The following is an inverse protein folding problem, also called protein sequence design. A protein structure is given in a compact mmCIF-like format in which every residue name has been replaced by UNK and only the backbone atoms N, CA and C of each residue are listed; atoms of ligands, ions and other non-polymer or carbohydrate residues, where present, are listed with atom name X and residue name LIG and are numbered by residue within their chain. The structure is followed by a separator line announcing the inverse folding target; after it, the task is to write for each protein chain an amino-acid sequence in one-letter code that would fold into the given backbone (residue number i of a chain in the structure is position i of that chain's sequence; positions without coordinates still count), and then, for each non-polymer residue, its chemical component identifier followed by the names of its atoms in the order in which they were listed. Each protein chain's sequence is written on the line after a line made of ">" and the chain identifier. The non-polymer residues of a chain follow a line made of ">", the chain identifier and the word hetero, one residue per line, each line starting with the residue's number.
data_IF_818124670108
#
_entry.id   IF_818124670108
#
_cell.length_a   1.000
_cell.length_b   1.000
_cell.length_c   1.000
_cell.angle_alpha   90.00
_cell.angle_beta   90.00
_cell.angle_gamma   90.00
#
_symmetry.space_group_name_H-M   'P 1'
#
loop_
_entity.id
_entity.type
_entity.pdbx_description
1 polymer ?
#
# COMPACT_ATOMS: atom_id res chain seq x y z
N UNK A 1 7.09 -18.10 30.05
CA UNK A 1 8.24 -18.25 29.91
C UNK A 1 9.71 -18.07 29.34
N UNK A 2 9.47 -19.05 28.27
CA UNK A 2 10.25 -18.76 26.80
C UNK A 2 9.26 -19.07 25.65
N UNK A 3 9.80 -18.54 24.54
CA UNK A 3 9.28 -19.08 23.26
C UNK A 3 10.23 -18.88 22.38
N UNK A 4 10.69 -20.51 21.83
CA UNK A 4 11.57 -20.67 20.33
C UNK A 4 10.89 -20.57 18.97
N UNK A 5 11.79 -20.35 18.19
CA UNK A 5 11.22 -20.32 16.77
C UNK A 5 12.20 -21.26 15.93
N UNK A 6 11.62 -21.80 15.20
CA UNK A 6 12.28 -22.97 14.83
C UNK A 6 11.94 -23.36 12.98
N UNK A 7 12.51 -23.52 12.27
CA UNK A 7 12.20 -23.46 11.02
C UNK A 7 12.61 -22.29 9.83
N UNK A 8 12.80 -21.02 10.78
CA UNK A 8 12.75 -19.69 10.12
C UNK A 8 14.08 -19.75 9.13
N UNK A 9 14.60 -20.46 8.39
CA UNK A 9 16.02 -19.91 7.92
C UNK A 9 16.42 -19.22 6.90
N UNK A 10 15.63 -18.13 6.01
CA UNK A 10 15.37 -17.22 5.43
C UNK A 10 14.64 -16.13 6.40
N UNK A 11 13.26 -16.08 7.40
CA UNK A 11 12.51 -15.13 7.81
C UNK A 11 13.59 -14.75 9.42
N UNK A 12 13.87 -13.66 9.46
CA UNK A 12 14.71 -13.49 10.76
C UNK A 12 13.16 -12.88 11.97
N UNK A 13 13.85 -14.10 13.09
CA UNK A 13 13.63 -14.22 13.87
C UNK A 13 12.47 -13.25 14.60
N UNK A 14 13.03 -11.87 14.33
CA UNK A 14 12.18 -10.47 14.98
C UNK A 14 11.10 -10.63 14.24
N UNK A 15 10.89 -10.69 12.91
CA UNK A 15 9.52 -10.64 11.95
C UNK A 15 8.13 -11.47 12.54
N UNK A 16 9.10 -12.79 13.06
CA UNK A 16 8.13 -13.64 13.64
C UNK A 16 7.83 -13.60 14.98
N UNK A 17 8.63 -12.85 15.86
CA UNK A 17 8.46 -11.88 17.26
C UNK A 17 7.60 -10.67 16.94
N UNK A 18 7.66 -9.87 16.21
CA UNK A 18 6.65 -9.02 15.95
C UNK A 18 5.24 -9.32 15.85
N UNK A 19 4.70 -10.48 15.49
CA UNK A 19 3.51 -11.06 15.52
C UNK A 19 2.82 -11.42 16.84
N UNK A 20 3.71 -11.70 17.73
CA UNK A 20 2.96 -12.31 18.92
C UNK A 20 2.79 -11.07 19.48
N UNK A 21 1.54 -11.60 20.39
CA UNK A 21 0.70 -10.75 21.26
C UNK A 21 0.88 -11.38 22.56
N UNK A 22 1.92 -12.14 22.79
CA UNK A 22 2.42 -12.67 24.36
C UNK A 22 3.79 -12.25 24.25
N UNK A 23 4.56 -11.80 25.39
CA UNK A 23 5.91 -11.33 25.45
C UNK A 23 6.46 -13.00 26.75
N UNK A 24 7.75 -13.12 26.23
CA UNK A 24 8.45 -13.86 27.53
C UNK A 24 8.42 -13.42 28.85
N UNK A 25 7.58 -13.86 29.99
CA UNK A 25 7.55 -13.05 31.04
C UNK A 25 5.89 -13.08 31.27
N UNK A 26 5.28 -13.17 29.97
CA UNK A 26 3.52 -13.14 30.63
C UNK A 26 2.67 -14.02 31.02
N UNK A 27 1.41 -13.95 31.48
CA UNK A 27 0.73 -14.52 31.73
C UNK A 27 0.54 -15.40 30.97
N UNK A 28 0.46 -16.98 30.58
CA UNK A 28 0.69 -17.69 29.57
C UNK A 28 -1.27 -17.76 29.41
N UNK A 29 -1.70 -17.00 27.56
CA UNK A 29 -3.23 -16.80 27.29
C UNK A 29 -3.24 -17.63 26.25
N UNK A 30 -4.20 -18.43 26.35
CA UNK A 30 -4.77 -19.44 24.76
C UNK A 30 -5.21 -18.68 23.86
N UNK A 31 -5.98 -17.43 23.85
CA UNK A 31 -7.03 -16.85 23.34
C UNK A 31 -5.68 -15.72 22.46
N UNK A 32 -5.01 -14.77 23.01
CA UNK A 32 -3.69 -14.68 22.71
C UNK A 32 -2.56 -15.30 21.96
N UNK A 33 -2.05 -16.82 22.01
CA UNK A 33 -1.46 -17.83 21.56
C UNK A 33 -2.01 -17.74 19.91
N UNK A 34 -3.78 -18.13 20.17
CA UNK A 34 -4.38 -18.48 19.23
C UNK A 34 -4.57 -17.13 18.37
N UNK A 35 -4.44 -15.89 18.50
CA UNK A 35 -4.50 -14.59 17.71
C UNK A 35 -3.10 -14.71 17.26
N UNK A 36 -1.71 -14.91 18.12
CA UNK A 36 -0.36 -14.44 17.47
C UNK A 36 -0.34 -15.74 16.60
N UNK A 37 -0.47 -16.77 16.59
CA UNK A 37 -0.91 -18.00 15.60
C UNK A 37 -1.20 -17.50 14.16
N UNK A 38 -2.30 -17.07 14.45
CA UNK A 38 -3.05 -16.30 13.31
C UNK A 38 -2.38 -15.18 12.50
N UNK A 39 -1.77 -14.32 13.41
CA UNK A 39 -0.89 -13.18 12.91
C UNK A 39 0.03 -13.57 11.90
N UNK A 40 0.92 -14.21 12.39
CA UNK A 40 1.91 -15.29 12.25
C UNK A 40 1.96 -15.61 10.83
N UNK A 41 0.56 -16.59 10.41
CA UNK A 41 0.09 -17.36 8.97
C UNK A 41 -0.82 -16.12 8.40
N UNK A 42 -0.92 -15.13 8.73
CA UNK A 42 -1.52 -13.70 7.85
C UNK A 42 -0.30 -13.01 7.05
N UNK A 43 1.03 -13.22 7.42
CA UNK A 43 2.18 -12.92 7.03
C UNK A 43 2.36 -14.02 5.73
N UNK A 44 1.52 -14.73 5.34
CA UNK A 44 1.67 -15.91 4.35
C UNK A 44 2.99 -15.73 3.56
N UNK A 45 3.94 -15.97 4.81
CA UNK A 45 5.48 -16.45 4.42
C UNK A 45 5.60 -17.84 4.65
N UNK A 46 4.47 -18.78 5.32
CA UNK A 46 4.85 -19.99 5.82
C UNK A 46 3.78 -21.10 4.88
N UNK A 47 3.99 -22.14 4.42
CA UNK A 47 3.45 -23.15 4.43
C UNK A 47 2.82 -23.50 5.23
N UNK A 48 3.48 -23.98 6.63
CA UNK A 48 2.24 -24.21 7.69
C UNK A 48 3.09 -23.59 8.38
N UNK A 49 2.42 -23.02 9.83
CA UNK A 49 2.64 -22.72 11.35
C UNK A 49 2.22 -23.43 12.28
N UNK A 50 3.10 -24.41 13.42
CA UNK A 50 2.39 -24.88 14.49
C UNK A 50 2.80 -23.89 15.86
N UNK A 51 2.37 -23.58 16.21
CA UNK A 51 2.53 -23.38 17.73
C UNK A 51 2.42 -24.34 18.92
N UNK A 52 3.19 -25.21 19.53
CA UNK A 52 3.03 -25.79 20.71
C UNK A 52 3.55 -25.44 21.91
N UNK A 53 2.72 -25.99 23.00
CA UNK A 53 2.93 -25.57 24.62
C UNK A 53 3.24 -26.79 25.02
N UNK A 54 4.18 -26.80 25.95
CA UNK A 54 4.77 -27.36 26.62
C UNK A 54 4.92 -26.80 28.19
N UNK A 55 5.08 -27.73 29.44
CA UNK A 55 5.17 -27.27 30.57
C UNK A 55 6.78 -26.97 30.37
N UNK A 56 7.37 -25.89 31.59
CA UNK A 56 8.47 -25.24 31.62
C UNK A 56 9.19 -26.26 32.87
N UNK A 57 10.04 -25.09 32.96
CA UNK A 57 10.89 -25.96 34.49
C UNK A 57 10.44 -25.90 35.63
N UNK A 58 9.96 -24.75 35.79
CA UNK A 58 9.70 -23.78 36.86
C UNK A 58 8.11 -24.30 37.19
N UNK A 59 7.52 -24.10 38.18
CA UNK A 59 5.99 -24.30 38.69
C UNK A 59 5.27 -23.26 37.95
N UNK A 60 4.21 -23.71 37.32
CA UNK A 60 3.17 -23.16 36.38
C UNK A 60 3.80 -22.61 35.39
N UNK A 61 5.34 -22.57 34.63
CA UNK A 61 5.66 -22.21 33.56
C UNK A 61 5.77 -23.05 32.15
N UNK A 62 5.07 -22.04 31.35
CA UNK A 62 5.05 -22.53 29.64
C UNK A 62 6.28 -22.32 28.71
N UNK A 63 6.64 -23.27 28.20
CA UNK A 63 7.49 -22.89 26.87
C UNK A 63 6.22 -23.16 25.42
N UNK A 64 6.41 -22.19 24.73
CA UNK A 64 5.78 -21.68 23.71
C UNK A 64 7.21 -22.51 22.58
N UNK A 65 6.72 -23.29 22.06
CA UNK A 65 7.75 -23.67 20.31
C UNK A 65 6.96 -23.38 19.17
N UNK A 66 7.21 -22.62 18.62
CA UNK A 66 6.51 -22.06 17.25
C UNK A 66 7.59 -22.49 15.86
N UNK A 67 7.17 -23.63 15.41
CA UNK A 67 7.96 -24.41 14.20
C UNK A 67 6.62 -24.03 13.09
N UNK A 68 7.71 -23.39 12.03
CA UNK A 68 7.80 -22.50 11.00
C UNK A 68 7.92 -23.99 10.04
N UNK A 69 7.43 -23.80 8.25
CA UNK A 69 7.83 -23.98 7.37
C UNK A 69 7.42 -23.18 6.10
N UNK A 70 8.65 -22.55 5.84
CA UNK A 70 8.78 -21.32 4.72
C UNK A 70 8.27 -21.81 3.24
N UNK A 71 7.62 -20.70 2.83
CA UNK A 71 7.85 -20.90 1.06
C UNK A 71 8.28 -19.60 0.25
N UNK A 72 8.01 -19.82 -1.14
CA UNK A 72 8.80 -18.88 -1.86
C UNK A 72 7.61 -17.53 -1.63
N UNK A 73 8.05 -15.80 -1.19
CA UNK A 73 7.31 -15.20 -1.14
C UNK A 73 7.65 -14.12 -2.49
N UNK A 74 8.13 -14.23 -3.39
CA UNK A 74 8.60 -13.55 -4.42
C UNK A 74 7.62 -13.91 -5.56
N UNK A 75 6.96 -13.34 -6.01
CA UNK A 75 6.16 -13.21 -7.34
C UNK A 75 6.83 -12.15 -8.63
N UNK A 76 7.07 -13.10 -9.66
CA UNK A 76 7.58 -12.16 -11.19
C UNK A 76 5.89 -12.18 -11.86
N UNK A 77 5.82 -11.42 -12.87
CA UNK A 77 4.50 -11.29 -13.39
C UNK A 77 4.96 -10.77 -14.58
N UNK A 78 4.32 -11.20 -15.96
CA UNK A 78 4.32 -10.46 -16.97
C UNK A 78 3.41 -10.15 -18.37
N UNK A 79 2.38 -9.85 -18.54
CA UNK A 79 1.41 -9.51 -19.34
C UNK A 79 1.35 -8.65 -20.62
N UNK A 80 0.90 -8.93 -21.80
CA UNK A 80 0.54 -8.46 -23.07
C UNK A 80 -1.08 -8.12 -22.88
N UNK A 81 -1.34 -7.26 -23.59
CA UNK A 81 -2.74 -7.35 -23.92
C UNK A 81 -3.14 -6.12 -24.67
N UNK A 82 -4.14 -5.83 -25.44
CA UNK A 82 -4.90 -4.90 -26.02
C UNK A 82 -5.97 -4.13 -25.12
N UNK A 83 -5.91 -3.10 -25.55
CA UNK A 83 -6.54 -1.76 -24.47
C UNK A 83 -6.59 -0.52 -25.60
N UNK A 84 -7.52 0.09 -24.82
CA UNK A 84 -8.00 1.63 -25.57
C UNK A 84 -6.68 2.33 -25.66
N UNK A 85 -5.75 2.28 -25.17
CA UNK A 85 -4.37 2.54 -25.63
C UNK A 85 -3.31 1.91 -26.50
N UNK A 86 -4.19 0.96 -27.04
CA UNK A 86 -3.06 0.17 -28.36
C UNK A 86 -2.58 -1.11 -27.56
N UNK A 87 -1.74 -1.37 -27.58
CA UNK A 87 -0.67 -2.64 -27.02
C UNK A 87 -0.53 -1.85 -25.91
N UNK A 88 -0.65 -2.84 -24.88
CA UNK A 88 0.10 -2.79 -23.67
C UNK A 88 0.61 -3.80 -23.39
N UNK A 89 2.14 -3.79 -22.27
CA UNK A 89 3.19 -4.63 -22.02
C UNK A 89 2.54 -3.90 -20.10
N UNK A 90 2.67 -5.43 -19.50
CA UNK A 90 3.06 -4.89 -18.11
C UNK A 90 3.82 -6.34 -17.18
N UNK A 91 5.25 -5.76 -16.54
CA UNK A 91 5.69 -6.55 -15.67
C UNK A 91 5.64 -6.03 -14.34
N UNK A 92 5.75 -7.07 -13.84
CA UNK A 92 5.82 -6.81 -11.99
C UNK A 92 6.53 -7.85 -11.40
N UNK A 93 7.07 -7.13 -10.24
CA UNK A 93 7.62 -8.14 -8.78
C UNK A 93 7.23 -7.66 -7.86
N UNK A 94 6.37 -8.83 -7.11
CA UNK A 94 6.38 -8.83 -5.84
C UNK A 94 7.17 -9.27 -5.06
N UNK A 95 7.72 -8.68 -3.68
CA UNK A 95 8.33 -9.69 -2.87
C UNK A 95 7.75 -9.06 -1.37
N UNK A 96 6.96 -9.96 -0.54
CA UNK A 96 7.14 -9.59 0.44
C UNK A 96 7.83 -9.94 1.88
N UNK A 97 9.03 -10.46 1.67
CA UNK A 97 9.96 -11.16 2.66
C UNK A 97 11.11 -10.55 2.44
N UNK A 98 11.49 -9.73 1.57
CA UNK A 98 12.69 -8.91 1.02
C UNK A 98 13.96 -9.21 1.97
N UNK A 99 14.86 -9.95 1.91
CA UNK A 99 15.90 -10.17 2.48
C UNK A 99 15.71 -11.21 4.02
N UNK A 100 14.60 -11.88 3.56
CA UNK A 100 13.89 -12.04 5.56
C UNK A 100 13.74 -11.09 6.30
N UNK A 101 13.39 -10.02 6.00
CA UNK A 101 13.61 -8.77 6.88
C UNK A 101 11.90 -8.43 7.21
N UNK A 102 10.71 -9.12 6.81
CA UNK A 102 9.70 -8.87 6.24
C UNK A 102 9.40 -7.40 5.64
N UNK A 103 10.32 -7.17 4.83
CA UNK A 103 9.99 -6.05 4.64
C UNK A 103 8.81 -6.33 2.67
N UNK A 104 7.93 -5.53 2.60
CA UNK A 104 7.24 -5.65 1.72
C UNK A 104 7.81 -5.12 -0.08
N UNK A 105 8.58 -5.40 -1.04
CA UNK A 105 8.95 -4.81 -2.49
C UNK A 105 8.03 -4.89 -3.35
N UNK A 106 7.44 -3.76 -4.09
CA UNK A 106 6.42 -3.73 -4.95
C UNK A 106 6.80 -2.73 -5.96
N UNK A 107 7.38 -3.79 -7.45
CA UNK A 107 7.35 -2.98 -8.66
C UNK A 107 6.72 -3.40 -9.75
N UNK A 108 6.01 -2.16 -10.37
CA UNK A 108 5.47 -2.65 -11.62
C UNK A 108 6.10 -1.49 -12.71
N UNK A 109 5.61 -2.48 -13.81
CA UNK A 109 6.49 -1.10 -15.67
C UNK A 109 5.17 -1.49 -16.51
N UNK A 110 4.18 -0.64 -16.79
CA UNK A 110 3.08 -0.81 -18.03
C UNK A 110 3.49 -0.14 -19.05
N UNK A 111 3.71 -0.15 -20.30
CA UNK A 111 4.44 0.06 -21.09
C UNK A 111 3.60 0.41 -22.45
N UNK A 112 2.84 0.97 -22.92
CA UNK A 112 2.20 1.52 -24.26
C UNK A 112 2.25 2.03 -24.84
N UNK A 113 1.47 2.32 -26.15
CA UNK A 113 1.98 3.39 -27.45
C UNK A 113 2.11 4.31 -27.12
N UNK A 114 0.63 4.95 -25.89
CA UNK A 114 0.42 6.34 -25.28
C UNK A 114 0.78 6.64 -23.66
N UNK A 115 1.55 5.57 -23.32
CA UNK A 115 1.85 5.62 -21.93
C UNK A 115 2.87 4.89 -21.41
N UNK A 116 3.89 5.23 -20.20
CA UNK A 116 4.63 4.53 -19.50
C UNK A 116 4.13 4.91 -18.07
N UNK A 117 3.67 3.85 -17.33
CA UNK A 117 3.68 4.06 -16.07
C UNK A 117 4.85 3.33 -15.06
N UNK A 118 5.83 3.62 -14.65
CA UNK A 118 6.70 2.68 -13.42
C UNK A 118 6.45 3.09 -12.05
N UNK A 119 6.33 1.94 -11.32
CA UNK A 119 6.37 2.37 -9.77
C UNK A 119 7.40 1.55 -8.62
N UNK A 120 7.90 2.20 -7.63
CA UNK A 120 8.47 0.82 -7.38
C UNK A 120 8.41 1.25 -5.49
N UNK A 121 7.36 0.49 -4.80
CA UNK A 121 7.23 0.22 -3.52
C UNK A 121 7.87 -0.22 -2.31
N UNK A 122 8.70 0.34 -1.92
CA UNK A 122 9.52 -0.43 -0.37
C UNK A 122 8.58 -0.15 0.95
N UNK A 123 7.68 -1.41 1.59
CA UNK A 123 7.52 -0.94 2.77
C UNK A 123 8.09 -2.02 3.88
N UNK A 124 8.35 -1.52 5.41
CA UNK A 124 8.83 -1.88 6.19
C UNK A 124 7.34 -2.16 7.61
N UNK A 125 6.50 -3.10 7.43
CA UNK A 125 5.03 -2.84 7.95
C UNK A 125 5.48 -2.99 9.92
N UNK A 126 6.92 -3.13 10.25
CA UNK A 126 7.13 -2.76 11.37
C UNK A 126 8.13 -2.47 11.60
N UNK A 127 8.36 -1.04 11.36
CA UNK A 127 9.70 0.07 11.60
C UNK A 127 10.00 0.07 12.99
N UNK A 128 11.31 -0.13 13.20
CA UNK A 128 11.77 -0.37 14.44
C UNK A 128 11.52 -1.49 15.50
N UNK A 129 10.26 -2.57 14.67
CA UNK A 129 9.67 -3.42 16.01
C UNK A 129 8.53 -2.75 16.44
N UNK A 130 8.06 -1.80 15.93
CA UNK A 130 6.91 -1.32 16.20
C UNK A 130 5.48 -1.34 15.35
N UNK A 131 4.67 -1.12 15.77
CA UNK A 131 3.04 -1.30 14.68
C UNK A 131 2.70 0.03 13.58
N UNK A 132 4.40 0.75 13.59
CA UNK A 132 4.30 1.86 12.35
C UNK A 132 4.77 1.27 11.60
N UNK A 133 4.16 1.49 10.07
CA UNK A 133 4.10 1.29 8.62
C UNK A 133 5.39 2.39 8.18
N UNK A 134 6.54 2.31 7.81
CA UNK A 134 7.44 3.11 6.61
C UNK A 134 7.13 2.63 5.48
N UNK A 135 6.95 3.38 4.23
CA UNK A 135 6.66 3.18 2.92
C UNK A 135 7.58 4.57 2.11
N UNK A 136 8.62 3.98 1.33
CA UNK A 136 9.03 4.68 0.37
C UNK A 136 8.40 4.23 -0.89
N UNK A 137 8.26 5.06 -1.94
CA UNK A 137 8.09 5.25 -3.28
C UNK A 137 8.56 5.76 -4.25
N UNK A 138 8.76 5.42 -5.45
CA UNK A 138 9.15 6.13 -6.90
C UNK A 138 8.31 5.72 -7.68
N UNK A 139 8.02 6.48 -8.15
CA UNK A 139 6.69 6.78 -9.48
C UNK A 139 7.65 7.58 -10.91
N UNK A 140 7.06 7.22 -11.82
CA UNK A 140 7.54 7.19 -13.26
C UNK A 140 6.34 7.22 -14.06
N UNK A 141 5.21 8.37 -14.27
CA UNK A 141 4.37 8.27 -15.51
C UNK A 141 4.68 9.43 -16.62
N UNK A 142 4.19 8.75 -17.95
CA UNK A 142 4.37 9.51 -19.41
C UNK A 142 2.93 9.09 -19.73
N UNK A 143 2.76 10.32 -20.13
CA UNK A 143 1.04 10.35 -20.89
C UNK A 143 1.40 10.72 -22.46
N UNK A 144 1.45 10.24 -23.37
CA UNK A 144 1.94 10.88 -24.58
C UNK A 144 0.74 11.16 -25.50
N UNK A 145 -0.29 12.37 -26.01
CA UNK A 145 -0.97 12.36 -26.29
C UNK A 145 -1.10 13.59 -27.00
N UNK A 146 0.48 13.61 -27.97
CA UNK A 146 0.57 14.52 -28.74
C UNK A 146 0.29 14.46 -30.08
N UNK A 147 -0.21 12.78 -30.85
CA UNK A 147 -1.04 12.92 -31.80
C UNK A 147 -2.84 12.78 -31.81
N UNK A 148 -3.37 12.68 -30.48
CA UNK A 148 -4.58 12.84 -30.59
C UNK A 148 -5.01 13.97 -29.63
N UNK A 149 -4.24 14.85 -28.77
CA UNK A 149 -4.46 15.81 -28.12
C UNK A 149 -3.91 17.18 -28.37
N UNK A 150 -2.52 16.79 -28.92
CA UNK A 150 -1.88 18.11 -28.91
C UNK A 150 -1.15 17.91 -27.70
N UNK A 151 -0.50 17.43 -26.60
CA UNK A 151 -0.33 17.58 -25.37
C UNK A 151 0.75 15.90 -24.96
N UNK A 152 1.81 16.31 -24.27
CA UNK A 152 2.67 15.30 -23.55
C UNK A 152 2.58 15.40 -22.40
N UNK A 153 2.24 14.61 -21.17
CA UNK A 153 2.96 15.36 -19.82
C UNK A 153 4.14 13.64 -19.25
N UNK A 154 4.92 14.28 -18.61
CA UNK A 154 5.75 13.55 -17.85
C UNK A 154 6.30 13.68 -16.47
N UNK A 155 5.98 12.80 -15.81
CA UNK A 155 6.10 13.07 -13.93
C UNK A 155 6.93 12.28 -13.44
N UNK A 156 7.97 12.53 -12.41
CA UNK A 156 8.85 11.71 -11.96
C UNK A 156 8.78 12.55 -10.67
N UNK A 157 8.77 10.94 -9.49
CA UNK A 157 8.47 11.64 -7.99
C UNK A 157 9.04 10.61 -6.98
N UNK A 158 9.08 10.70 -6.15
CA UNK A 158 9.46 10.33 -4.90
C UNK A 158 8.52 10.12 -3.90
N UNK A 159 8.10 9.44 -2.64
CA UNK A 159 7.06 9.30 -1.78
C UNK A 159 7.64 9.05 -0.45
N UNK A 160 7.46 9.37 0.89
CA UNK A 160 8.24 8.78 1.90
C UNK A 160 6.68 8.84 3.07
N UNK A 161 6.52 7.74 3.77
CA UNK A 161 4.94 7.86 4.63
C UNK A 161 5.20 6.71 5.81
N UNK A 162 4.73 7.04 6.67
CA UNK A 162 4.01 6.33 7.67
C UNK A 162 3.01 5.81 7.97
N UNK A 163 2.70 4.80 8.21
CA UNK A 163 1.07 4.40 8.48
C UNK A 163 1.08 3.67 10.15
N UNK A 164 0.22 4.09 11.05
CA UNK A 164 -0.19 3.25 11.79
C UNK A 164 -1.67 3.59 12.66
N UNK A 165 -2.36 2.55 13.26
CA UNK A 165 -3.15 2.01 14.00
C UNK A 165 -3.61 3.55 15.20
N UNK A 166 -4.16 4.29 15.17
CA UNK A 166 -4.73 5.37 15.93
C UNK A 166 -5.40 5.43 16.86
N UNK A 167 -6.10 4.20 16.69
CA UNK A 167 -7.38 3.81 17.56
C UNK A 167 -7.49 2.38 16.94
N UNK A 168 -8.74 1.81 17.45
CA UNK A 168 -9.10 0.40 17.22
C UNK A 168 -9.74 0.64 15.94
N UNK A 169 -9.59 -0.24 14.70
CA UNK A 169 -9.75 -0.43 13.62
C UNK A 169 -9.79 1.12 12.54
N UNK A 170 -9.46 2.32 13.11
CA UNK A 170 -8.96 3.32 12.72
C UNK A 170 -7.21 4.03 12.45
N UNK A 171 -6.96 3.66 11.28
CA UNK A 171 -5.27 4.25 10.75
C UNK A 171 -5.48 5.46 10.35
N UNK A 172 -4.10 5.89 11.09
CA UNK A 172 -3.62 7.76 10.44
C UNK A 172 -2.18 7.18 9.71
N UNK A 173 -2.38 7.32 8.42
CA UNK A 173 -1.24 8.03 7.50
C UNK A 173 -0.75 9.09 7.26
N UNK A 174 0.16 8.95 7.39
CA UNK A 174 1.29 10.59 6.89
C UNK A 174 2.33 10.38 5.75
N UNK A 175 2.29 11.18 4.83
CA UNK A 175 3.26 11.28 3.97
C UNK A 175 3.32 12.39 3.36
N UNK A 176 4.78 12.29 2.78
CA UNK A 176 5.02 13.88 1.70
C UNK A 176 5.80 13.00 0.35
N UNK A 177 5.39 13.52 -0.53
CA UNK A 177 5.74 13.23 -1.86
C UNK A 177 6.49 14.19 -2.56
N UNK A 178 7.42 14.51 -3.52
CA UNK A 178 7.78 15.49 -4.58
C UNK A 178 7.94 15.26 -5.98
N UNK A 179 7.36 15.95 -7.24
CA UNK A 179 7.35 15.59 -8.29
C UNK A 179 7.94 16.52 -9.05
N UNK A 180 8.36 16.09 -9.96
CA UNK A 180 8.92 16.87 -11.58
C UNK A 180 7.82 16.67 -12.68
N UNK A 181 7.14 17.47 -12.67
CA UNK A 181 6.31 17.34 -14.12
C UNK A 181 6.81 18.17 -14.96
N UNK A 182 6.93 17.66 -16.23
CA UNK A 182 6.84 18.45 -17.55
C UNK A 182 5.79 18.35 -18.44
N UNK A 183 5.15 19.44 -18.85
CA UNK A 183 4.07 19.55 -19.78
C UNK A 183 5.03 20.49 -21.31
N UNK A 184 4.55 19.03 -22.12
CA UNK A 184 4.90 19.82 -23.63
C UNK A 184 3.62 19.91 -24.59
N UNK A 185 3.33 20.69 -25.40
CA UNK A 185 2.37 20.65 -26.25
C UNK A 185 2.80 20.77 -28.00
N UNK A 186 2.15 20.79 -29.17
CA UNK A 186 2.08 21.09 -30.24
C UNK A 186 1.05 21.65 -30.86
N UNK A 187 0.87 22.20 -32.09
CA UNK A 187 0.16 22.63 -33.05
C UNK A 187 -1.34 22.63 -32.26
N UNK A 188 -1.48 21.42 -32.48
CA UNK A 188 -2.81 20.85 -32.09
C UNK A 188 -3.37 20.80 -31.12
N UNK A 189 -2.77 21.26 -30.09
CA UNK A 189 -3.03 21.58 -28.27
C UNK A 189 -3.94 22.76 -28.29
N UNK A 190 -4.86 23.17 -27.84
CA UNK A 190 -6.09 23.87 -27.38
C UNK A 190 -5.16 25.00 -26.65
N UNK A 191 -5.66 25.94 -26.63
CA UNK A 191 -4.89 27.57 -25.67
C UNK A 191 -4.55 27.49 -24.78
N UNK A 192 -5.51 26.52 -24.01
CA UNK A 192 -5.55 25.94 -22.39
C UNK A 192 -4.53 25.36 -22.20
N UNK A 193 -4.34 24.24 -22.79
CA UNK A 193 -3.09 23.44 -22.57
C UNK A 193 -1.88 23.98 -23.43
N UNK A 194 -1.88 24.62 -24.55
CA UNK A 194 -0.77 25.91 -24.37
C UNK A 194 -0.05 26.69 -23.21
N UNK A 195 -0.72 27.14 -22.63
CA UNK A 195 -0.64 28.20 -21.34
C UNK A 195 -0.41 26.97 -20.23
N UNK A 196 -0.30 25.62 -20.39
CA UNK A 196 0.16 24.93 -19.20
C UNK A 196 1.28 23.84 -19.66
N UNK A 197 1.78 24.15 -20.53
CA UNK A 197 2.91 23.93 -21.20
C UNK A 197 4.66 24.49 -20.38
N UNK A 198 5.31 23.48 -18.89
CA UNK A 198 6.12 23.73 -18.87
C UNK A 198 6.99 23.26 -17.53
N UNK A 199 7.69 23.60 -17.59
CA UNK A 199 8.47 22.37 -16.14
C UNK A 199 7.75 22.97 -14.60
N UNK A 200 7.28 21.74 -13.95
CA UNK A 200 6.36 22.22 -12.29
C UNK A 200 7.32 21.25 -11.60
N UNK A 201 7.32 21.72 -9.96
CA UNK A 201 7.98 21.19 -8.92
C UNK A 201 6.67 21.14 -8.06
N UNK A 202 6.55 20.05 -7.52
CA UNK A 202 5.24 19.83 -6.69
C UNK A 202 5.87 18.97 -5.34
N UNK A 203 5.14 19.55 -4.46
CA UNK A 203 5.30 18.69 -3.06
C UNK A 203 4.46 18.85 -2.42
N UNK A 204 3.64 17.99 -1.72
CA UNK A 204 2.79 17.55 -1.30
C UNK A 204 2.85 16.84 0.36
N UNK A 205 2.15 17.13 1.04
CA UNK A 205 2.08 16.41 2.39
C UNK A 205 0.35 15.79 1.91
N UNK A 206 0.69 14.45 2.19
CA UNK A 206 -0.74 13.52 2.04
C UNK A 206 -1.11 13.10 3.47
N UNK A 207 -2.29 13.20 3.74
CA UNK A 207 -2.91 12.70 5.26
C UNK A 207 -3.92 11.52 4.60
N UNK A 208 -3.73 10.13 5.47
CA UNK A 208 -4.96 9.34 5.07
C UNK A 208 -5.09 8.83 6.13
N UNK A 209 -7.05 8.76 6.02
CA UNK A 209 -7.67 8.43 7.35
C UNK A 209 -8.15 7.40 6.61
N UNK A 210 -8.08 6.20 7.62
CA UNK A 210 -8.97 4.78 6.97
C UNK A 210 -9.51 3.75 8.20
N UNK A 211 -10.77 3.90 8.03
CA UNK A 211 -11.47 3.39 9.26
C UNK A 211 -12.13 2.14 8.13
N UNK A 212 -11.32 1.21 9.21
CA UNK A 212 -11.82 -0.36 8.64
C UNK A 212 -13.06 -1.26 9.80
N UNK A 213 -14.08 -1.35 9.32
CA UNK A 213 -14.49 -2.08 10.14
C UNK A 213 -15.25 -3.82 9.57
N UNK A 214 -14.36 -4.24 8.73
CA UNK A 214 -14.65 -5.48 7.87
C UNK A 214 -14.45 -6.12 8.53
N UNK A 215 -15.83 -7.22 8.95
CA UNK A 215 -15.53 -8.36 9.24
C UNK A 215 -14.42 -9.39 9.12
N UNK A 216 -13.31 -9.35 8.15
CA UNK A 216 -12.00 -9.58 7.88
C UNK A 216 -11.57 -9.14 6.48
N UNK A 217 -10.52 -8.70 6.16
CA UNK A 217 -9.56 -8.36 4.88
C UNK A 217 -9.75 -9.35 3.94
N UNK A 218 -9.65 -10.17 3.92
CA UNK A 218 -9.25 -11.15 3.43
C UNK A 218 -10.81 -12.25 2.90
N UNK A 219 -11.20 -12.17 1.94
CA UNK A 219 -12.86 -12.37 1.46
C UNK A 219 -13.56 -12.02 2.45
N UNK A 220 -13.86 -10.77 2.88
CA UNK A 220 -14.92 -9.93 3.59
C UNK A 220 -16.50 -10.12 2.89
N UNK A 221 -17.26 -10.46 3.99
CA UNK A 221 -18.87 -10.52 3.94
C UNK A 221 -19.58 -9.74 4.54
N UNK A 222 -18.99 -9.54 5.21
CA UNK A 222 -19.91 -8.44 5.96
C UNK A 222 -19.03 -7.00 6.88
N UNK A 223 -19.35 -5.76 7.19
CA UNK A 223 -19.09 -4.61 7.28
C UNK A 223 -18.94 -3.46 6.40
N UNK A 224 -17.61 -2.78 6.64
CA UNK A 224 -17.37 -1.33 5.70
C UNK A 224 -16.32 -0.95 5.78
N UNK A 225 -15.41 -0.23 5.01
CA UNK A 225 -14.22 0.39 5.08
C UNK A 225 -14.42 1.98 4.40
N UNK A 226 -13.54 2.65 4.73
CA UNK A 226 -14.02 3.91 5.17
C UNK A 226 -12.30 4.70 4.64
N UNK A 227 -12.18 5.68 3.69
CA UNK A 227 -11.17 6.07 3.41
C UNK A 227 -10.85 7.51 3.04
N UNK A 228 -10.58 8.56 3.20
CA UNK A 228 -10.16 9.73 3.57
C UNK A 228 -8.97 9.88 2.91
N UNK A 229 -8.31 10.74 2.08
CA UNK A 229 -7.01 10.93 1.09
C UNK A 229 -6.80 12.45 0.79
N UNK A 230 -6.11 13.04 1.76
CA UNK A 230 -6.20 14.85 1.71
C UNK A 230 -4.54 15.19 0.77
N UNK A 231 -4.48 15.60 0.06
CA UNK A 231 -3.55 16.38 -0.32
C UNK A 231 -3.02 17.96 -0.03
N UNK A 232 -2.32 18.27 0.37
CA UNK A 232 -2.08 19.23 0.77
C UNK A 232 -0.64 19.87 0.25
N UNK A 233 -0.30 20.85 -0.81
CA UNK A 233 0.52 21.29 -1.37
C UNK A 233 1.29 22.41 -0.58
N UNK A 234 2.41 22.28 -0.38
CA UNK A 234 3.89 23.03 0.50
C UNK A 234 4.23 23.81 -0.36
N UNK A 235 5.03 23.01 -1.03
CA UNK A 235 5.81 24.06 -2.19
C UNK A 235 5.69 22.88 -3.54
N UNK A 236 4.87 24.48 -4.50
CA UNK A 236 4.56 23.53 -5.69
C UNK A 236 4.05 24.79 -6.23
N UNK A 237 4.72 24.47 -7.52
CA UNK A 237 4.48 26.10 -8.67
C UNK A 237 2.83 26.08 -8.77
N UNK A 238 1.78 25.09 -8.83
CA UNK A 238 0.71 25.09 -8.67
C UNK A 238 -0.16 24.24 -7.64
N UNK A 239 -0.79 25.31 -7.08
CA UNK A 239 -1.17 25.02 -5.54
C UNK A 239 -2.56 24.68 -5.43
N UNK A 240 -2.87 23.22 -5.65
CA UNK A 240 -4.01 22.27 -6.28
C UNK A 240 -4.24 21.06 -4.48
N UNK A 241 -5.18 21.69 -3.95
CA UNK A 241 -5.92 20.81 -2.84
C UNK A 241 -6.27 19.74 -3.83
N UNK A 242 -6.01 18.62 -3.43
CA UNK A 242 -6.92 17.23 -3.80
C UNK A 242 -7.42 16.30 -2.42
N UNK A 243 -9.18 16.07 -2.62
CA UNK A 243 -9.55 15.00 -2.00
C UNK A 243 -10.06 13.91 -2.39
N UNK A 244 -10.28 12.79 -1.67
CA UNK A 244 -10.33 11.55 -2.44
C UNK A 244 -11.28 11.15 -1.31
N UNK A 245 -12.47 10.61 -1.23
CA UNK A 245 -12.96 9.65 -0.58
C UNK A 245 -13.45 8.55 -1.10
N UNK A 246 -13.43 7.55 -0.54
CA UNK A 246 -13.65 5.90 -1.18
C UNK A 246 -14.18 5.47 0.47
N UNK A 247 -15.74 4.91 0.07
CA UNK A 247 -16.49 4.27 1.05
C UNK A 247 -17.06 3.00 0.31
N UNK A 248 -16.40 1.39 1.01
CA UNK A 248 -16.89 0.36 0.21
C UNK A 248 -18.10 -0.63 1.75
N UNK A 249 -18.91 -0.72 1.52
CA UNK A 249 -19.81 -1.36 2.43
C UNK A 249 -20.17 -3.29 1.73
N UNK A 250 -20.11 -3.87 2.45
CA UNK A 250 -20.12 -5.33 2.23
C UNK A 250 -21.40 -5.60 3.01
N UNK A 251 -21.99 -6.72 2.19
CA UNK A 251 -23.53 -7.54 3.40
C UNK A 251 -23.45 -8.84 2.62
N UNK A 252 -23.51 -10.04 3.34
CA UNK A 252 -23.49 -11.31 2.94
C UNK A 252 -25.40 -11.14 3.00
N UNK A 253 -26.06 -11.59 1.29
CA UNK A 253 -27.02 -11.70 0.94
C UNK A 253 -27.88 -12.90 1.75
N UNK A 254 -27.26 -13.84 0.81
CA UNK A 254 -27.38 -15.51 1.74
C UNK A 254 -25.90 -16.22 1.20
N UNK A 255 -26.28 -17.47 1.94
CA UNK A 255 -24.82 -18.13 1.83
C UNK A 255 -24.35 -18.18 0.58
N UNK A 256 -22.66 -17.47 0.84
CA UNK A 256 -21.67 -17.70 0.07
C UNK A 256 -22.00 -16.40 -1.35
N UNK A 257 -22.84 -15.27 -0.85
CA UNK A 257 -23.25 -14.25 -2.00
C UNK A 257 -23.07 -13.12 -1.01
N UNK A 258 -21.79 -12.32 -1.77
CA UNK A 258 -21.84 -10.82 -0.58
C UNK A 258 -21.97 -10.04 -2.09
N UNK A 259 -23.09 -9.19 -1.46
CA UNK A 259 -23.19 -7.79 -1.90
C UNK A 259 -22.47 -6.78 -1.73
N UNK A 260 -21.23 -5.89 -2.30
CA UNK A 260 -20.62 -4.74 -2.56
C UNK A 260 -21.07 -3.62 -2.71
N UNK A 261 -21.54 -2.70 -1.83
CA UNK A 261 -21.59 -1.47 -2.64
C UNK A 261 -20.33 -0.27 -2.55
N UNK A 262 -20.05 0.63 -2.99
CA UNK A 262 -19.02 1.39 -3.03
C UNK A 262 -19.21 2.48 -3.55
N UNK A 263 -18.70 3.79 -3.46
CA UNK A 263 -19.07 4.89 -3.42
C UNK A 263 -17.42 5.54 -3.44
N UNK A 264 -16.88 6.14 -4.55
CA UNK A 264 -15.75 6.97 -5.01
C UNK A 264 -16.27 8.62 -5.05
N UNK A 265 -15.45 9.17 -4.13
CA UNK A 265 -15.72 10.93 -4.47
C UNK A 265 -14.32 11.46 -4.71
N UNK A 266 -14.01 12.66 -5.50
CA UNK A 266 -12.92 12.94 -5.46
C UNK A 266 -12.72 14.48 -6.28
N UNK A 267 -11.83 15.42 -5.51
CA UNK A 267 -12.22 17.11 -5.89
C UNK A 267 -10.84 17.28 -5.93
N UNK A 268 -10.57 18.06 -6.68
CA UNK A 268 -9.16 19.25 -7.06
C UNK A 268 -9.73 20.54 -6.85
N UNK A 269 -8.88 20.85 -6.19
CA UNK A 269 -9.22 22.93 -5.68
C UNK A 269 -7.86 23.65 -5.76
N UNK A 270 -8.00 24.77 -6.80
CA UNK A 270 -6.77 25.62 -6.84
C UNK A 270 -6.90 26.53 -5.68
N UNK A 271 -5.97 26.19 -5.01
CA UNK A 271 -5.66 27.72 -4.15
C UNK A 271 -5.49 28.69 -4.58
N UNK A 272 -4.81 28.74 -5.88
CA UNK A 272 -4.39 30.40 -6.23
C UNK A 272 -5.51 30.32 -7.58
N UNK A 273 -5.71 31.49 -8.12
CA UNK A 273 -6.30 31.74 -9.37
C UNK A 273 -6.18 31.46 -10.31
N UNK A 274 -5.13 30.64 -10.73
CA UNK A 274 -4.57 29.32 -11.74
C UNK A 274 -5.17 27.87 -11.93
N UNK A 275 -5.53 27.70 -13.15
CA UNK A 275 -6.08 26.72 -13.98
C UNK A 275 -5.22 25.72 -13.20
N UNK A 276 -6.35 24.61 -12.84
CA UNK A 276 -5.57 23.30 -12.25
C UNK A 276 -5.10 22.56 -13.50
N UNK A 277 -3.97 22.08 -12.95
CA UNK A 277 -3.09 20.80 -13.81
C UNK A 277 -3.66 20.03 -14.77
N UNK A 278 -3.36 19.91 -15.88
CA UNK A 278 -3.98 18.63 -17.03
C UNK A 278 -3.89 17.15 -16.10
N UNK A 279 -2.77 17.59 -15.48
CA UNK A 279 -2.48 15.71 -14.86
C UNK A 279 -3.25 15.81 -13.46
N UNK A 280 -3.68 16.98 -12.80
CA UNK A 280 -4.35 17.36 -11.77
C UNK A 280 -6.36 16.90 -12.13
N UNK A 281 -6.39 17.38 -13.21
CA UNK A 281 -7.85 17.15 -13.71
C UNK A 281 -8.47 15.78 -13.52
N UNK A 282 -9.36 15.62 -12.42
CA UNK A 282 -10.47 14.62 -12.44
C UNK A 282 -11.28 14.10 -13.18
#
# INVERSE_FOLDING_TARGET
>A
ERINIFGNNITRENVIRNQLLIDEGDIYNEILKNRSLNEIRSLNFFKSVKMDVIEGKELNSKIININVDEKPTGEISAGAGFGTSGEVIEFGVRENNYLGKGLGLNSSLTLSSTRINGNLNVVNPNYNNSDKSVTFGLQALENDRLSSFGYKSSKYGTSLGTNFEYLEDFNLGISTSAFLEKISTNSAASTNQKSQAGNYFDNYINLRLDYDKRNQKYKTSDGYRSVYDLGLPIISDKNTITNTYNYKYFSELYENNVSTFSLGLSSATSLSNDDIKLSERL
#
